data_IF_403836219957
#
_entry.id   IF_403836219957
#
_cell.length_a   1.000
_cell.length_b   1.000
_cell.length_c   1.000
_cell.angle_alpha   90.00
_cell.angle_beta   90.00
_cell.angle_gamma   90.00
#
_symmetry.space_group_name_H-M   'P 1'
#
loop_
_entity.id
_entity.type
_entity.pdbx_description
1 polymer ?
#
# COMPACT_ATOMS: atom_id res chain seq x y z
N UNK A 1 -20.91 27.43 10.63
CA UNK A 1 -19.69 27.70 10.79
C UNK A 1 -18.69 27.00 10.56
N UNK A 2 -17.90 26.58 9.29
CA UNK A 2 -17.87 25.87 8.15
C UNK A 2 -16.52 25.24 8.12
N UNK A 3 -16.46 23.69 8.16
CA UNK A 3 -15.49 22.71 8.48
C UNK A 3 -14.31 23.40 7.94
N UNK A 4 -14.56 23.92 6.54
CA UNK A 4 -13.72 24.44 5.38
C UNK A 4 -12.32 25.48 6.02
N UNK A 5 -12.87 26.13 7.42
CA UNK A 5 -11.81 27.32 8.26
C UNK A 5 -10.77 26.53 8.96
N UNK A 6 -11.04 25.03 9.26
CA UNK A 6 -10.39 24.51 9.87
C UNK A 6 -8.95 23.77 9.13
N UNK A 7 -9.28 23.55 8.21
CA UNK A 7 -8.31 23.14 7.32
C UNK A 7 -7.37 24.23 6.70
N UNK A 8 -7.71 25.05 6.21
CA UNK A 8 -7.16 26.47 5.71
C UNK A 8 -5.97 26.99 6.97
N UNK A 9 -6.35 26.83 7.90
CA UNK A 9 -5.60 27.19 9.34
C UNK A 9 -4.28 26.83 9.60
N UNK A 10 -4.44 24.90 8.89
CA UNK A 10 -3.35 24.41 9.72
C UNK A 10 -2.02 24.87 8.47
N UNK A 11 -1.11 24.86 9.41
CA UNK A 11 0.01 25.64 8.61
C UNK A 11 0.82 24.56 8.14
N UNK A 12 0.82 23.39 7.88
CA UNK A 12 1.62 22.13 7.19
C UNK A 12 0.56 21.89 5.95
N UNK A 13 -0.20 22.30 6.21
CA UNK A 13 -1.69 21.57 4.81
C UNK A 13 -1.10 22.83 3.95
N UNK A 14 -1.02 24.11 4.23
CA UNK A 14 -0.93 24.98 3.77
C UNK A 14 0.51 25.22 2.61
N UNK A 15 1.63 25.09 3.69
CA UNK A 15 2.90 24.69 3.00
C UNK A 15 3.09 23.57 1.89
N UNK A 16 2.60 22.06 2.25
CA UNK A 16 2.28 21.37 1.44
C UNK A 16 1.60 21.70 0.39
N UNK A 17 0.52 22.27 0.27
CA UNK A 17 -0.85 22.79 -0.45
C UNK A 17 0.29 23.57 -1.81
N UNK A 18 1.11 24.17 -0.96
CA UNK A 18 2.14 25.69 -1.89
C UNK A 18 3.49 24.68 -2.57
N UNK A 19 3.72 23.72 -1.89
CA UNK A 19 4.94 22.85 -2.41
C UNK A 19 4.22 22.02 -3.46
N UNK A 20 3.10 21.57 -3.46
CA UNK A 20 2.49 20.40 -4.44
C UNK A 20 2.01 21.77 -5.68
N UNK A 21 1.24 23.02 -5.72
CA UNK A 21 0.75 23.61 -6.90
C UNK A 21 2.33 24.54 -7.80
N UNK A 22 3.47 24.35 -6.95
CA UNK A 22 4.86 24.75 -7.28
C UNK A 22 5.70 23.67 -8.11
N UNK A 23 4.94 22.43 -7.93
CA UNK A 23 5.60 21.21 -8.58
C UNK A 23 5.88 21.07 -9.82
N UNK A 24 7.22 21.05 -10.23
CA UNK A 24 7.84 20.85 -11.58
C UNK A 24 8.11 19.59 -11.96
N UNK A 25 7.74 18.62 -13.29
CA UNK A 25 7.72 17.57 -13.73
C UNK A 25 9.18 16.74 -12.94
N UNK A 26 10.57 17.49 -12.99
CA UNK A 26 11.69 17.38 -12.46
C UNK A 26 11.90 16.72 -11.05
N UNK A 27 11.07 17.09 -10.04
CA UNK A 27 11.26 17.14 -8.97
C UNK A 27 9.62 16.11 -8.39
N UNK A 28 8.63 15.65 -9.01
CA UNK A 28 7.61 15.28 -8.89
C UNK A 28 7.90 13.92 -7.66
N UNK A 29 8.40 13.23 -7.95
CA UNK A 29 9.27 11.88 -7.33
C UNK A 29 9.63 12.13 -6.11
N UNK A 30 10.81 13.54 -5.94
CA UNK A 30 11.14 13.68 -4.86
C UNK A 30 10.30 14.21 -4.11
N UNK A 31 9.12 15.48 -3.91
CA UNK A 31 8.46 15.89 -3.69
C UNK A 31 7.44 15.26 -2.19
N UNK A 32 6.95 13.77 -3.49
CA UNK A 32 5.86 13.18 -2.66
C UNK A 32 6.37 12.61 -1.59
N UNK A 33 8.41 12.42 -1.86
CA UNK A 33 8.30 11.09 -0.83
C UNK A 33 8.80 12.83 0.47
N UNK A 34 8.74 13.95 0.51
CA UNK A 34 9.26 14.62 0.93
C UNK A 34 7.44 14.99 2.10
N UNK A 35 7.18 15.33 1.35
CA UNK A 35 5.43 15.35 2.09
C UNK A 35 4.68 14.04 2.66
N UNK A 36 5.05 13.33 2.63
CA UNK A 36 5.25 11.92 3.22
C UNK A 36 6.18 11.93 4.44
N UNK A 37 7.28 12.55 4.30
CA UNK A 37 8.36 12.58 5.83
C UNK A 37 7.87 13.46 7.03
N UNK A 38 7.39 14.52 6.17
CA UNK A 38 6.45 15.82 6.75
C UNK A 38 5.63 15.31 7.41
N UNK A 39 4.08 14.25 6.95
CA UNK A 39 3.17 13.93 7.89
C UNK A 39 3.37 13.20 8.59
N UNK A 40 4.86 11.97 8.18
CA UNK A 40 5.17 11.10 9.55
C UNK A 40 5.59 11.78 10.50
N UNK A 41 6.23 12.53 10.40
CA UNK A 41 7.31 13.39 11.48
C UNK A 41 6.10 14.20 12.29
N UNK A 42 4.78 14.71 12.09
CA UNK A 42 3.52 15.46 12.47
C UNK A 42 3.07 13.68 13.22
N UNK A 43 2.93 12.44 12.98
CA UNK A 43 2.02 11.65 13.86
C UNK A 43 2.41 11.78 15.12
N UNK A 44 2.86 11.85 15.86
CA UNK A 44 3.38 11.88 17.39
C UNK A 44 3.48 12.89 18.01
N UNK A 45 2.63 14.18 17.34
CA UNK A 45 2.79 15.63 17.89
C UNK A 45 1.42 15.99 17.96
N UNK A 46 0.97 17.39 18.32
CA UNK A 46 -0.17 17.82 18.34
C UNK A 46 -0.65 18.15 17.20
N UNK A 47 0.32 18.77 15.86
CA UNK A 47 0.12 19.05 14.74
C UNK A 47 -0.52 17.71 13.69
N UNK A 48 -1.13 16.49 14.28
CA UNK A 48 -1.16 15.64 13.50
C UNK A 48 -2.68 16.18 12.75
N UNK A 49 -2.46 16.01 11.06
CA UNK A 49 -3.36 16.09 10.10
C UNK A 49 -4.82 15.57 10.99
N UNK A 50 -5.85 15.93 10.35
CA UNK A 50 -7.01 15.07 10.68
C UNK A 50 -7.05 14.72 9.43
N UNK A 51 -7.99 13.72 9.86
CA UNK A 51 -8.43 13.18 8.72
C UNK A 51 -8.86 13.57 7.44
N UNK A 52 -9.82 14.51 7.50
CA UNK A 52 -10.20 15.56 6.51
C UNK A 52 -9.10 16.06 5.85
N UNK A 53 -8.13 16.70 6.19
CA UNK A 53 -7.17 17.66 5.79
C UNK A 53 -6.01 16.25 5.16
N UNK A 54 -6.18 15.25 5.71
CA UNK A 54 -5.50 14.03 5.17
C UNK A 54 -6.17 13.60 3.66
N UNK A 55 -7.57 13.38 3.63
CA UNK A 55 -8.35 13.29 2.69
C UNK A 55 -8.09 14.45 1.28
N UNK A 56 -8.00 15.42 1.59
CA UNK A 56 -7.69 16.77 0.74
C UNK A 56 -6.71 16.91 -0.05
N UNK A 57 -5.26 16.92 0.94
CA UNK A 57 -3.82 16.44 0.63
C UNK A 57 -3.71 15.27 -0.11
N UNK A 58 -4.04 14.19 -0.35
CA UNK A 58 -4.47 13.35 -1.12
C UNK A 58 -4.99 13.37 -2.42
N UNK A 59 -6.31 14.15 -2.39
CA UNK A 59 -7.02 14.62 -3.52
C UNK A 59 -5.74 15.44 -4.06
N UNK A 60 -4.81 16.66 -3.80
CA UNK A 60 -3.76 16.86 -4.68
C UNK A 60 -3.21 16.32 -5.00
N UNK A 61 -2.25 15.10 -4.57
CA UNK A 61 -1.28 14.52 -4.71
C UNK A 61 -1.64 13.73 -5.95
N UNK A 62 -3.01 13.17 -5.98
CA UNK A 62 -3.71 12.40 -7.28
C UNK A 62 -3.73 13.52 -8.46
N UNK A 63 -3.95 14.67 -7.99
CA UNK A 63 -4.17 15.97 -9.25
C UNK A 63 -2.80 15.44 -9.79
N UNK A 64 -1.63 15.70 -9.17
CA UNK A 64 -0.11 15.93 -9.43
C UNK A 64 0.11 14.47 -9.97
N UNK A 65 -0.70 13.64 -10.59
CA UNK A 65 -0.01 12.60 -10.52
C UNK A 65 0.96 11.02 -9.86
N UNK A 66 0.95 11.75 -8.17
CA UNK A 66 1.61 11.28 -7.05
C UNK A 66 0.11 10.14 -6.63
N UNK A 67 0.59 9.33 -7.37
CA UNK A 67 -0.22 7.86 -6.89
C UNK A 67 0.28 7.38 -5.45
N UNK A 68 1.43 7.14 -5.40
CA UNK A 68 1.96 6.43 -4.86
C UNK A 68 2.25 6.78 -3.06
N UNK A 69 2.69 8.24 -3.30
CA UNK A 69 2.26 9.01 -2.14
C UNK A 69 0.97 9.17 -1.59
N UNK A 70 0.09 9.54 -2.48
CA UNK A 70 -0.94 9.63 -1.69
C UNK A 70 -1.41 8.35 -1.47
N UNK A 71 -0.86 6.84 -1.81
CA UNK A 71 -1.73 5.55 -1.19
C UNK A 71 -0.65 5.39 -0.28
N UNK A 72 -0.12 5.61 0.35
CA UNK A 72 0.58 5.36 1.16
C UNK A 72 0.21 6.03 2.36
N UNK A 73 -0.05 7.66 2.45
CA UNK A 73 -0.58 8.67 3.37
C UNK A 73 -2.35 7.87 3.90
N UNK A 74 -3.24 7.72 2.85
CA UNK A 74 -4.13 7.02 2.95
C UNK A 74 -4.27 5.86 4.31
N UNK A 75 -3.36 4.77 3.82
CA UNK A 75 -3.04 3.74 4.59
C UNK A 75 -2.35 3.97 5.71
N UNK A 76 -1.66 4.88 6.11
CA UNK A 76 -1.12 4.96 7.13
C UNK A 76 -2.14 5.85 8.19
N UNK A 77 -3.00 6.33 7.53
CA UNK A 77 -4.02 6.87 8.78
C UNK A 77 -4.91 5.88 9.37
N UNK A 78 -5.29 6.04 10.43
CA UNK A 78 -6.18 4.95 11.26
C UNK A 78 -7.47 4.99 10.80
N UNK A 79 -8.13 5.51 9.70
CA UNK A 79 -9.57 5.63 9.61
C UNK A 79 -9.98 4.90 8.60
N UNK A 80 -10.79 4.09 8.80
CA UNK A 80 -11.64 2.90 8.04
C UNK A 80 -11.80 4.02 6.59
N UNK A 81 -12.65 4.78 6.79
CA UNK A 81 -12.81 5.58 5.46
C UNK A 81 -11.71 5.89 4.69
N UNK A 82 -10.54 6.52 4.91
CA UNK A 82 -9.70 6.69 3.98
C UNK A 82 -8.83 5.79 3.43
N UNK A 83 -8.68 4.40 4.26
CA UNK A 83 -8.91 2.98 3.75
C UNK A 83 -9.73 2.54 2.41
N UNK A 84 -11.05 2.93 2.82
CA UNK A 84 -11.93 2.78 1.69
C UNK A 84 -11.38 3.47 0.31
N UNK A 85 -11.46 5.18 0.67
CA UNK A 85 -10.91 5.29 -0.78
C UNK A 85 -9.09 5.55 -0.74
N UNK A 86 -8.23 4.38 -0.48
CA UNK A 86 -7.12 4.00 -1.03
C UNK A 86 -7.49 2.58 -1.77
N UNK A 87 -8.74 1.94 -1.72
CA UNK A 87 -9.42 0.89 -2.25
C UNK A 87 -9.56 0.96 -3.47
N UNK A 88 -10.37 2.40 -3.51
CA UNK A 88 -11.23 2.44 -4.94
C UNK A 88 -9.77 2.95 -5.73
N UNK A 89 -9.00 3.84 -5.39
CA UNK A 89 -8.00 4.45 -6.19
C UNK A 89 -7.07 2.84 -7.01
N UNK A 90 -7.10 2.04 -5.46
CA UNK A 90 -5.94 0.42 -6.10
C UNK A 90 -6.58 -0.23 -6.97
N UNK A 91 -8.07 -0.38 -6.90
CA UNK A 91 -8.85 -1.15 -7.90
C UNK A 91 -9.03 -0.55 -9.41
N UNK A 92 -9.01 0.77 -8.99
CA UNK A 92 -8.92 1.85 -10.62
C UNK A 92 -7.54 1.53 -11.21
N UNK A 93 -6.48 1.12 -10.94
CA UNK A 93 -5.32 0.59 -11.31
C UNK A 93 -5.84 -0.77 -12.06
N UNK A 94 -5.44 -0.71 -13.30
CA UNK A 94 -5.42 -1.61 -14.07
C UNK A 94 -4.74 -2.66 -14.48
N UNK A 95 -3.35 -1.93 -14.08
CA UNK A 95 -1.55 -2.27 -14.41
C UNK A 95 -0.65 -1.54 -13.41
N UNK A 96 0.03 -2.76 -12.78
CA UNK A 96 0.95 -2.29 -11.54
C UNK A 96 2.34 -2.26 -12.47
N UNK A 97 3.34 -1.20 -11.91
CA UNK A 97 4.18 -1.06 -12.65
C UNK A 97 4.99 -0.63 -11.31
N UNK A 98 6.69 -1.17 -11.81
CA UNK A 98 7.43 -0.46 -10.57
C UNK A 98 7.30 1.28 -10.01
N UNK A 99 6.83 2.10 -10.69
CA UNK A 99 6.32 3.44 -10.25
C UNK A 99 4.96 3.57 -9.72
N UNK A 100 3.75 2.21 -9.41
CA UNK A 100 2.67 2.53 -8.85
C UNK A 100 2.81 1.78 -7.69
N UNK A 101 4.15 0.08 -7.79
CA UNK A 101 3.39 -0.44 -5.91
C UNK A 101 5.49 -0.42 -5.88
N UNK A 102 5.52 -0.35 -4.88
CA UNK A 102 6.35 -0.38 -3.93
C UNK A 102 6.21 -1.70 -2.47
N UNK A 103 7.61 -2.02 -2.17
CA UNK A 103 7.48 -2.83 -1.24
C UNK A 103 6.85 -2.46 0.50
N UNK A 104 7.01 -1.16 0.81
CA UNK A 104 6.13 -0.27 1.74
C UNK A 104 5.03 -0.54 1.77
N UNK A 105 4.63 0.15 0.20
CA UNK A 105 2.69 0.12 0.13
C UNK A 105 2.00 -1.31 0.35
N UNK A 106 2.94 -2.22 -0.49
CA UNK A 106 2.46 -3.77 -0.19
C UNK A 106 2.58 -3.95 1.41
N UNK A 107 3.86 -3.99 2.22
CA UNK A 107 3.43 -3.33 3.51
C UNK A 107 2.10 -3.28 4.44
N UNK A 108 2.27 -1.69 4.36
CA UNK A 108 1.14 -1.08 4.95
C UNK A 108 -0.01 -1.45 4.60
N UNK A 109 -0.55 -2.31 3.33
CA UNK A 109 -1.98 -2.77 2.82
C UNK A 109 -1.76 -4.52 3.56
N UNK A 110 -0.64 -4.98 4.17
CA UNK A 110 -0.63 -5.96 4.61
C UNK A 110 -1.18 -5.88 6.51
N UNK A 111 -0.60 -4.71 6.94
CA UNK A 111 -0.60 -3.94 8.17
C UNK A 111 -2.03 -3.41 8.48
N UNK A 112 -2.69 -2.77 7.49
CA UNK A 112 -3.97 -2.31 7.62
C UNK A 112 -5.09 -3.76 7.56
N UNK A 113 -4.73 -5.33 7.10
CA UNK A 113 -5.42 -6.10 7.46
C UNK A 113 -6.08 -5.81 5.77
N UNK A 114 -5.95 -5.33 4.64
CA UNK A 114 -6.86 -4.70 3.87
C UNK A 114 -6.65 -6.17 2.75
N UNK A 115 -6.22 -7.27 2.64
CA UNK A 115 -5.52 -8.41 1.88
C UNK A 115 -6.82 -8.96 1.28
N UNK A 116 -7.92 -9.20 1.87
CA UNK A 116 -9.00 -10.07 1.21
C UNK A 116 -9.83 -8.75 0.42
N UNK A 117 -10.00 -7.64 0.82
CA UNK A 117 -10.46 -6.64 0.10
C UNK A 117 -9.93 -6.17 -1.28
N UNK A 118 -7.93 -6.82 -1.66
CA UNK A 118 -7.57 -6.33 -2.79
C UNK A 118 -7.59 -8.04 -3.50
N UNK A 119 -8.09 -8.83 -3.13
CA UNK A 119 -7.85 -10.16 -3.63
C UNK A 119 -8.66 -10.17 -5.42
N UNK A 120 -9.04 -8.74 -5.82
CA UNK A 120 -10.02 -8.56 -7.05
C UNK A 120 -9.16 -7.51 -7.71
N UNK A 121 -8.07 -7.15 -7.32
CA UNK A 121 -7.22 -6.51 -7.88
C UNK A 121 -6.06 -6.88 -8.07
N UNK A 122 -5.52 -5.90 -9.35
CA UNK A 122 -3.87 -6.26 -10.06
C UNK A 122 -2.55 -6.15 -8.85
N UNK A 123 -3.01 -5.68 -7.93
CA UNK A 123 -2.21 -5.78 -6.62
C UNK A 123 -1.93 -7.00 -5.63
N UNK A 124 -2.67 -7.65 -5.74
CA UNK A 124 -3.39 -9.47 -5.30
C UNK A 124 -2.02 -10.51 -5.38
N UNK A 125 -1.94 -10.42 -6.75
CA UNK A 125 -0.26 -11.60 -6.51
C UNK A 125 1.40 -10.79 -6.40
N UNK A 126 1.34 -9.27 -6.56
CA UNK A 126 2.63 -8.49 -5.89
C UNK A 126 2.48 -8.54 -4.35
N UNK A 127 1.21 -8.47 -3.70
CA UNK A 127 1.27 -8.67 -1.99
C UNK A 127 1.50 -10.40 -1.65
N UNK A 128 1.24 -11.51 -2.39
CA UNK A 128 1.22 -12.58 -1.99
C UNK A 128 3.31 -12.89 -2.48
N UNK A 129 3.11 -12.52 -3.73
CA UNK A 129 4.76 -12.29 -4.18
C UNK A 129 5.81 -11.66 -2.86
N UNK A 130 5.41 -10.61 -2.20
CA UNK A 130 5.95 -9.92 -1.25
C UNK A 130 6.42 -10.72 0.19
N UNK A 131 5.14 -11.40 0.55
CA UNK A 131 4.18 -12.17 1.46
C UNK A 131 5.58 -12.92 1.42
N UNK A 132 5.59 -14.33 0.29
CA UNK A 132 6.55 -15.03 -0.09
C UNK A 132 7.99 -14.77 -0.21
N UNK A 133 8.35 -14.20 -0.28
CA UNK A 133 9.52 -13.20 -0.38
C UNK A 133 10.02 -12.99 1.34
N UNK A 134 9.38 -12.95 1.80
CA UNK A 134 9.51 -12.37 3.43
C UNK A 134 9.43 -13.30 4.20
N UNK A 135 9.72 -14.47 4.52
CA UNK A 135 8.95 -15.83 4.50
C UNK A 135 9.38 -16.14 5.77
N UNK A 136 10.51 -15.22 6.75
CA UNK A 136 10.86 -15.84 8.02
C UNK A 136 11.07 -14.63 9.55
N UNK A 137 11.03 -13.90 8.82
CA UNK A 137 10.95 -12.56 9.89
C UNK A 137 9.80 -11.31 9.33
N UNK A 138 8.61 -11.67 9.53
CA UNK A 138 8.09 -10.11 8.78
C UNK A 138 7.17 -10.51 9.97
N UNK A 139 6.28 -9.66 10.22
CA UNK A 139 5.24 -8.86 11.16
C UNK A 139 4.12 -10.01 11.42
N UNK A 140 4.04 -10.22 9.70
CA UNK A 140 2.63 -10.57 8.80
C UNK A 140 3.01 -12.36 9.32
N UNK A 141 2.09 -12.91 9.93
CA UNK A 141 1.71 -14.57 10.09
C UNK A 141 0.61 -14.78 8.79
N UNK A 142 1.15 -15.68 8.06
CA UNK A 142 0.32 -16.16 6.65
C UNK A 142 -0.42 -16.94 7.08
N UNK A 143 -0.40 -17.59 7.95
CA UNK A 143 -1.45 -18.50 8.48
C UNK A 143 -2.76 -17.74 8.91
N UNK A 144 -2.07 -16.42 10.02
CA UNK A 144 -3.53 -15.79 10.32
C UNK A 144 -4.06 -15.33 9.06
N UNK A 145 -3.56 -14.45 8.05
CA UNK A 145 -3.91 -13.96 6.69
C UNK A 145 -4.86 -14.76 6.06
N UNK A 146 -3.98 -16.24 5.88
CA UNK A 146 -5.11 -16.98 4.97
C UNK A 146 -6.54 -17.22 5.90
N UNK A 147 -6.22 -17.21 6.91
CA UNK A 147 -7.78 -17.54 8.02
C UNK A 147 -8.64 -16.37 7.50
N UNK A 148 -8.29 -14.97 8.23
CA UNK A 148 -8.62 -13.63 7.41
C UNK A 148 -9.43 -13.56 6.05
N UNK A 149 -8.22 -14.37 4.93
CA UNK A 149 -8.97 -14.39 3.66
C UNK A 149 -10.01 -15.98 3.68
N UNK A 150 -10.15 -16.80 4.37
CA UNK A 150 -11.37 -17.71 4.52
C UNK A 150 -12.27 -16.73 5.33
N UNK A 151 -12.40 -16.37 6.01
CA UNK A 151 -13.64 -15.61 6.91
C UNK A 151 -14.06 -14.76 5.52
N UNK A 152 -13.26 -13.81 5.38
CA UNK A 152 -13.95 -13.08 4.00
C UNK A 152 -14.61 -13.69 2.80
N UNK A 153 -14.41 -15.10 2.57
CA UNK A 153 -15.45 -15.95 1.70
C UNK A 153 -14.11 -15.99 0.58
N UNK A 154 -12.71 -15.62 0.78
CA UNK A 154 -12.05 -16.19 -0.43
C UNK A 154 -11.18 -17.43 0.03
N UNK A 155 -12.03 -18.40 -0.21
CA UNK A 155 -11.21 -19.62 0.38
C UNK A 155 -10.23 -21.08 -0.65
N UNK A 156 -10.49 -20.03 -1.86
CA UNK A 156 -9.76 -21.05 -2.79
C UNK A 156 -8.04 -19.92 -2.95
N UNK A 157 -8.31 -18.81 -2.27
CA UNK A 157 -6.78 -17.78 -2.13
C UNK A 157 -6.54 -18.04 -1.07
N UNK A 158 -6.78 -18.48 -0.10
CA UNK A 158 -6.50 -18.70 1.43
C UNK A 158 -6.02 -20.22 1.22
N UNK A 159 -6.16 -20.87 0.16
CA UNK A 159 -5.89 -22.23 -0.36
C UNK A 159 -4.49 -22.21 -0.75
N UNK A 160 -4.60 -21.52 -1.94
CA UNK A 160 -3.35 -20.97 -2.93
C UNK A 160 -2.29 -20.60 -1.99
N UNK A 161 -2.42 -19.67 -0.78
CA UNK A 161 -1.27 -18.82 -0.03
C UNK A 161 -0.96 -19.86 0.96
N UNK A 162 -1.55 -20.83 1.40
CA UNK A 162 -1.63 -21.63 2.53
C UNK A 162 -0.16 -22.97 1.71
N UNK A 163 -1.01 -23.08 0.59
CA UNK A 163 0.43 -23.91 -0.33
C UNK A 163 1.56 -23.94 -1.30
N UNK A 164 1.63 -22.19 -1.18
CA UNK A 164 2.83 -21.12 -1.49
C UNK A 164 3.64 -21.38 -0.21
N UNK A 165 2.75 -20.97 1.05
CA UNK A 165 3.49 -20.98 2.11
C UNK A 165 4.32 -22.52 2.61
N UNK A 166 3.65 -23.42 2.34
CA UNK A 166 3.54 -25.15 2.88
C UNK A 166 5.05 -25.78 1.54
N UNK A 167 4.48 -25.21 0.37
CA UNK A 167 5.37 -25.35 -1.23
C UNK A 167 6.52 -24.93 -0.69
N UNK A 168 6.71 -24.35 -0.05
CA UNK A 168 8.40 -23.51 0.16
C UNK A 168 8.79 -24.15 1.53
N UNK A 169 8.33 -25.22 1.61
CA UNK A 169 9.41 -26.22 2.09
C UNK A 169 11.03 -26.71 1.69
N UNK A 170 11.90 -26.41 2.15
CA UNK A 170 13.36 -26.80 2.01
C UNK A 170 13.68 -27.80 0.56
N UNK A 171 12.97 -28.61 0.25
CA UNK A 171 12.88 -30.01 -0.04
C UNK A 171 11.88 -30.28 -1.89
N UNK A 172 11.10 -29.07 -1.92
CA UNK A 172 10.40 -28.68 -2.68
C UNK A 172 11.11 -27.34 -3.71
N UNK A 173 11.80 -26.65 -2.69
CA UNK A 173 12.16 -25.56 -2.83
C UNK A 173 13.34 -25.79 -4.07
N UNK A 174 14.18 -26.90 -3.93
CA UNK A 174 15.36 -27.47 -4.47
C UNK A 174 14.78 -28.27 -6.04
N UNK A 175 13.50 -29.06 -5.51
CA UNK A 175 13.08 -29.43 -6.88
C UNK A 175 12.31 -28.54 -7.62
N UNK A 176 11.82 -27.60 -7.62
CA UNK A 176 11.16 -26.46 -8.62
C UNK A 176 12.47 -25.44 -9.13
N UNK A 177 13.32 -25.36 -8.50
CA UNK A 177 14.86 -24.66 -8.88
C UNK A 177 14.90 -25.50 -9.91
N UNK A 178 15.87 -26.60 -9.50
CA UNK A 178 16.00 -28.17 -10.32
C UNK A 178 15.16 -28.14 -11.70
N UNK A 179 13.70 -28.36 -11.92
CA UNK A 179 12.78 -28.40 -12.78
C UNK A 179 12.97 -26.89 -13.58
N UNK A 180 13.17 -25.66 -13.29
CA UNK A 180 13.25 -24.72 -13.61
C UNK A 180 14.47 -24.57 -14.49
N UNK A 181 15.60 -24.88 -13.93
CA UNK A 181 16.82 -25.37 -14.81
C UNK A 181 16.93 -25.83 -15.84
N UNK A 182 15.80 -27.21 -15.78
CA UNK A 182 15.99 -28.34 -16.57
C UNK A 182 14.93 -27.50 -17.61
N UNK A 183 13.88 -27.08 -17.62
CA UNK A 183 13.16 -25.89 -18.86
C UNK A 183 14.16 -24.93 -19.35
N UNK A 184 15.31 -24.47 -19.04
CA UNK A 184 15.78 -23.82 -19.87
C UNK A 184 17.07 -24.55 -20.69
N UNK A 185 16.87 -25.90 -20.54
CA UNK A 185 17.59 -26.37 -21.59
C UNK A 185 16.54 -28.07 -22.21
N UNK A 186 15.60 -27.41 -22.46
CA UNK A 186 14.40 -27.86 -23.29
C UNK A 186 14.04 -26.69 -24.65
#
# INVERSE_FOLDING_TARGET
>A
MSQDSVITSNPWVRLMTGMLTRCTAENKDGLGNEILKICRSLYNTKQMLPAEAVKELCSLLLSQSLLLPALKLLLESRDERLHAVALEHIAAVGQVNDSNCDPELLSLLLDAGLLAKCVSTAFYPHVVRHLLASPRRGPWDAEALAGHLRDAGHVAEAGSLLLAVRGTHRALRTFSAALSAGRHWL
#
